data_IF_154862238670
#
_entry.id   IF_154862238670
#
_cell.length_a   1.000
_cell.length_b   1.000
_cell.length_c   1.000
_cell.angle_alpha   90.00
_cell.angle_beta   90.00
_cell.angle_gamma   90.00
#
_symmetry.space_group_name_H-M   'P 1'
#
loop_
_entity.id
_entity.type
_entity.pdbx_description
1 polymer ?
#
# COMPACT_ATOMS: atom_id res chain seq x y z
N UNK A 1 24.67 21.76 -11.36
CA UNK A 1 24.04 21.15 -10.23
C UNK A 1 22.41 21.21 -11.22
N UNK A 2 22.03 20.01 -11.96
CA UNK A 2 20.84 20.02 -12.55
C UNK A 2 19.75 19.67 -11.75
N UNK A 3 19.02 20.54 -11.27
CA UNK A 3 17.41 19.91 -10.76
C UNK A 3 16.95 19.28 -11.09
N UNK A 4 16.83 17.82 -10.71
CA UNK A 4 16.12 16.65 -11.38
C UNK A 4 14.57 16.82 -11.67
N UNK A 5 14.11 17.20 -12.48
CA UNK A 5 12.57 17.47 -13.29
C UNK A 5 12.02 16.03 -12.50
N UNK A 6 10.99 16.48 -11.50
CA UNK A 6 10.15 15.46 -11.30
C UNK A 6 9.91 15.69 -9.56
N UNK A 7 9.09 14.71 -9.14
CA UNK A 7 8.58 15.04 -7.98
C UNK A 7 9.38 14.22 -6.77
N UNK A 8 9.90 14.72 -5.76
CA UNK A 8 10.66 13.95 -4.83
C UNK A 8 9.62 13.41 -4.05
N UNK A 9 10.22 12.59 -3.04
CA UNK A 9 9.49 11.40 -2.31
C UNK A 9 8.76 11.78 -1.23
N UNK A 10 9.13 13.00 -0.84
CA UNK A 10 8.03 13.85 0.41
C UNK A 10 6.90 14.21 -0.17
N UNK A 11 6.93 14.72 -1.52
CA UNK A 11 5.31 15.34 -2.53
C UNK A 11 5.07 14.31 -2.64
N UNK A 12 5.53 13.43 -3.53
CA UNK A 12 4.66 12.19 -3.18
C UNK A 12 4.16 11.70 -2.01
N UNK A 13 5.02 11.20 -0.93
CA UNK A 13 3.95 11.32 0.36
C UNK A 13 3.03 12.02 0.41
N UNK A 14 2.89 12.92 0.50
CA UNK A 14 1.95 14.40 0.55
C UNK A 14 1.11 13.74 -0.24
N UNK A 15 0.78 13.79 -1.25
CA UNK A 15 -0.10 13.19 -2.45
C UNK A 15 -0.83 11.87 -2.11
N UNK A 16 -0.07 11.04 -1.57
CA UNK A 16 -0.50 9.86 -0.92
C UNK A 16 -1.08 9.68 0.40
N UNK A 17 -1.00 10.83 1.52
CA UNK A 17 -1.62 11.01 2.48
C UNK A 17 -2.73 11.52 2.36
N UNK A 18 -3.01 12.80 1.23
CA UNK A 18 -3.93 13.22 1.12
C UNK A 18 -5.21 12.32 0.21
N UNK A 19 -4.73 11.84 -0.45
CA UNK A 19 -5.67 10.46 -1.14
C UNK A 19 -5.91 9.68 -0.14
N UNK A 20 -4.98 9.14 0.73
CA UNK A 20 -5.67 8.34 1.39
C UNK A 20 -6.96 9.29 2.36
N UNK A 21 -6.66 10.23 2.84
CA UNK A 21 -7.75 11.24 3.62
C UNK A 21 -8.79 11.50 2.72
N UNK A 22 -9.09 11.28 1.75
CA UNK A 22 -10.08 11.59 0.65
C UNK A 22 -10.66 10.68 0.98
N UNK A 23 -10.15 8.86 0.75
CA UNK A 23 -10.66 7.89 0.51
C UNK A 23 -11.41 7.94 1.93
N UNK A 24 -10.99 7.90 2.71
CA UNK A 24 -11.68 7.89 4.39
C UNK A 24 -12.56 8.70 4.48
N UNK A 25 -12.61 9.96 4.55
CA UNK A 25 -13.69 11.21 4.09
C UNK A 25 -15.08 10.37 3.67
N UNK A 26 -14.49 9.74 2.58
CA UNK A 26 -15.61 9.10 1.43
C UNK A 26 -16.10 7.48 2.03
N UNK A 27 -15.22 7.02 3.04
CA UNK A 27 -15.59 5.79 3.56
C UNK A 27 -16.65 6.29 4.97
N UNK A 28 -16.66 6.74 5.41
CA UNK A 28 -16.75 7.58 6.95
C UNK A 28 -18.10 8.31 6.90
N UNK A 29 -17.60 9.27 6.35
CA UNK A 29 -18.46 10.49 6.14
C UNK A 29 -19.52 10.70 5.16
N UNK A 30 -18.89 10.40 3.89
CA UNK A 30 -19.84 11.04 3.21
C UNK A 30 -19.69 9.50 2.03
N UNK A 31 -20.48 8.47 2.74
CA UNK A 31 -20.54 6.65 2.20
C UNK A 31 -21.34 6.98 0.46
N UNK A 32 -22.16 8.14 0.19
CA UNK A 32 -22.78 8.11 -1.06
C UNK A 32 -21.77 8.56 -1.93
N UNK A 33 -20.90 9.53 -1.35
CA UNK A 33 -19.78 10.37 -2.17
C UNK A 33 -18.79 9.24 -3.21
N UNK A 34 -19.37 8.59 -4.11
CA UNK A 34 -18.37 7.51 -4.70
C UNK A 34 -17.04 7.81 -5.07
N UNK A 35 -17.21 9.27 -5.58
CA UNK A 35 -16.22 9.73 -6.66
C UNK A 35 -14.88 10.06 -5.57
N UNK A 36 -15.19 10.35 -3.69
CA UNK A 36 -14.16 10.05 -3.29
C UNK A 36 -13.42 9.01 -2.99
N UNK A 37 -13.81 7.96 -3.16
CA UNK A 37 -13.56 6.62 -2.74
C UNK A 37 -12.64 6.44 -4.33
N UNK A 38 -13.33 6.50 -5.52
CA UNK A 38 -12.42 6.31 -6.58
C UNK A 38 -10.98 7.06 -6.75
N UNK A 39 -11.33 8.61 -5.90
CA UNK A 39 -10.01 8.95 -6.00
C UNK A 39 -8.90 8.92 -4.80
N UNK A 40 -9.24 8.08 -4.54
CA UNK A 40 -8.19 7.68 -2.71
C UNK A 40 -7.98 6.36 -3.48
N UNK A 41 -8.46 5.36 -4.43
CA UNK A 41 -7.60 4.46 -4.92
C UNK A 41 -6.68 4.46 -5.15
N UNK A 42 -5.76 5.59 -5.60
CA UNK A 42 -4.51 5.99 -5.65
C UNK A 42 -3.40 5.87 -4.84
N UNK A 43 -4.04 5.96 -3.33
CA UNK A 43 -3.26 5.87 -2.24
C UNK A 43 -2.59 4.46 -2.06
N UNK A 44 -3.24 3.46 -1.82
CA UNK A 44 -2.14 2.22 -1.63
C UNK A 44 -1.37 1.92 -2.31
N UNK A 45 -1.56 2.01 -3.96
CA UNK A 45 -0.45 1.71 -4.65
C UNK A 45 0.72 3.08 -4.44
N UNK A 46 0.96 3.71 -4.11
CA UNK A 46 1.79 5.05 -3.84
C UNK A 46 2.93 4.20 -2.56
N UNK A 47 1.71 3.74 -1.54
CA UNK A 47 2.09 3.59 -0.04
C UNK A 47 2.94 1.99 -0.47
N UNK A 48 2.52 1.07 -1.40
CA UNK A 48 2.93 0.30 -1.59
C UNK A 48 4.52 0.05 -2.49
N UNK A 49 4.62 1.02 -3.53
CA UNK A 49 6.17 1.69 -4.11
C UNK A 49 7.01 2.37 -3.03
N UNK A 50 6.48 2.97 -2.05
CA UNK A 50 7.45 3.55 -0.99
C UNK A 50 7.74 2.16 -0.15
N UNK A 51 7.02 1.15 -0.02
CA UNK A 51 7.54 0.06 0.93
C UNK A 51 8.63 -0.60 0.31
N UNK A 52 8.30 -1.05 -1.06
CA UNK A 52 9.12 -1.34 -1.98
C UNK A 52 10.54 -1.15 -1.95
N UNK A 53 10.27 0.52 -2.43
CA UNK A 53 11.57 1.31 -2.55
C UNK A 53 12.25 1.30 -1.12
N UNK A 54 11.63 1.83 0.55
CA UNK A 54 11.95 1.59 0.88
C UNK A 54 13.02 0.08 1.76
N UNK A 55 12.33 -0.48 0.90
CA UNK A 55 13.25 -2.23 1.81
C UNK A 55 14.21 -1.99 0.70
N UNK A 56 14.22 -1.60 -0.60
CA UNK A 56 15.90 -1.57 -1.15
C UNK A 56 16.45 -0.81 -0.60
N UNK A 57 16.26 0.30 0.00
CA UNK A 57 17.35 0.88 0.41
C UNK A 57 17.82 0.92 2.14
N UNK A 58 16.77 0.19 2.28
CA UNK A 58 17.23 -0.02 4.10
C UNK A 58 18.75 -0.81 4.48
N UNK A 59 18.97 -0.13 5.21
CA UNK A 59 20.44 -0.63 6.00
C UNK A 59 20.18 -1.74 6.94
N UNK A 60 18.91 -1.11 7.58
CA UNK A 60 18.56 -1.97 8.83
C UNK A 60 17.04 -2.57 8.79
N UNK A 61 16.89 -3.98 7.93
CA UNK A 61 16.06 -4.20 8.25
C UNK A 61 14.60 -4.17 9.26
N UNK A 62 15.45 -4.79 10.46
CA UNK A 62 14.91 -5.07 12.00
C UNK A 62 14.30 -3.85 12.54
N UNK A 63 14.92 -2.66 12.13
CA UNK A 63 14.87 -1.19 12.91
C UNK A 63 13.37 -0.58 11.91
N UNK A 64 13.36 -1.43 10.53
CA UNK A 64 11.76 -0.79 9.77
C UNK A 64 11.59 -1.66 9.76
N UNK A 65 11.06 -3.06 10.17
CA UNK A 65 10.05 -3.59 10.29
C UNK A 65 9.39 -3.50 11.75
N UNK A 66 10.46 -3.24 12.78
CA UNK A 66 9.96 -2.56 13.94
C UNK A 66 9.18 -1.49 14.09
N UNK A 67 9.77 -0.87 13.46
CA UNK A 67 9.17 0.74 13.48
C UNK A 67 7.38 0.54 12.80
N UNK A 68 7.80 -0.56 11.83
CA UNK A 68 5.99 -0.38 11.27
C UNK A 68 5.42 -1.19 12.19
N UNK A 69 5.54 -2.05 12.88
CA UNK A 69 4.87 -3.15 13.21
C UNK A 69 4.58 -2.37 14.70
N UNK A 70 5.10 -1.39 15.70
CA UNK A 70 4.53 -0.53 16.21
C UNK A 70 3.57 0.35 16.06
N UNK A 71 3.28 0.98 15.07
CA UNK A 71 2.55 2.01 14.38
C UNK A 71 1.58 1.26 14.01
N UNK A 72 1.28 -0.40 13.54
CA UNK A 72 0.51 -1.11 13.12
C UNK A 72 -0.35 -1.54 14.70
N UNK A 73 0.28 -1.60 15.28
CA UNK A 73 -0.39 -2.25 16.55
C UNK A 73 -1.20 -0.39 17.10
N UNK A 74 -0.23 0.43 17.14
CA UNK A 74 -1.11 1.77 17.52
C UNK A 74 -2.15 1.94 16.89
N UNK A 75 -2.23 1.92 15.11
CA UNK A 75 -3.10 2.15 14.69
C UNK A 75 -4.58 0.97 14.72
N UNK A 76 -3.90 -0.07 15.17
CA UNK A 76 -5.03 -0.96 15.32
C UNK A 76 -6.05 -1.09 15.94
N UNK A 77 -6.41 0.20 16.97
CA UNK A 77 -7.31 0.96 18.08
C UNK A 77 -8.09 2.02 17.26
N UNK A 78 -7.49 2.98 16.36
CA UNK A 78 -9.01 4.11 15.54
C UNK A 78 -9.05 3.22 14.27
N UNK A 79 -8.21 2.25 13.94
CA UNK A 79 -8.56 1.19 12.51
C UNK A 79 -10.00 0.57 12.93
N UNK A 80 -10.17 -0.15 14.15
CA UNK A 80 -11.22 -0.71 14.76
C UNK A 80 -12.35 -0.05 15.15
N UNK A 81 -12.31 1.33 15.37
CA UNK A 81 -13.22 2.24 15.83
C UNK A 81 -14.37 2.72 14.72
N UNK A 82 -13.72 2.60 13.28
CA UNK A 82 -14.76 2.14 11.94
C UNK A 82 -15.54 1.63 12.16
N UNK A 83 -15.83 0.60 13.23
CA UNK A 83 -16.55 -0.30 13.19
C UNK A 83 -17.49 -0.55 14.41
N UNK A 84 -16.90 0.32 14.84
CA UNK A 84 -17.72 0.65 16.65
C UNK A 84 -17.19 -0.35 17.60
N UNK A 85 -15.82 -0.90 17.28
CA UNK A 85 -15.61 -1.80 18.37
C UNK A 85 -13.72 -1.87 18.75
N UNK A 86 -13.39 -1.86 20.07
CA UNK A 86 -11.81 -1.77 20.36
C UNK A 86 -10.99 -2.73 19.48
N UNK A 87 -11.33 -3.84 19.11
CA UNK A 87 -10.63 -5.23 18.62
C UNK A 87 -11.82 -6.11 17.76
N UNK A 88 -11.49 -6.20 16.34
CA UNK A 88 -12.22 -7.04 15.47
C UNK A 88 -10.70 -7.87 14.77
N UNK A 89 -11.15 -9.13 15.39
CA UNK A 89 -10.15 -9.99 15.23
C UNK A 89 -9.94 -10.48 13.51
N UNK A 90 -11.27 -10.29 13.05
CA UNK A 90 -11.45 -10.17 11.39
C UNK A 90 -10.73 -9.39 10.30
N UNK A 91 -10.39 -8.10 11.09
CA UNK A 91 -9.59 -7.46 9.85
C UNK A 91 -8.68 -6.56 10.35
N UNK A 92 -7.77 -6.93 10.39
CA UNK A 92 -6.05 -5.79 10.42
C UNK A 92 -6.00 -4.67 9.61
N UNK A 93 -5.44 -3.85 10.30
CA UNK A 93 -5.00 -2.19 9.31
C UNK A 93 -3.72 -2.81 8.06
N UNK A 94 -3.95 -1.80 7.42
CA UNK A 94 -2.96 -1.68 6.33
C UNK A 94 -1.30 -1.84 6.84
N UNK A 95 -0.84 -1.52 7.68
CA UNK A 95 -0.04 -1.31 7.86
C UNK A 95 1.35 -2.80 8.46
N UNK A 96 0.19 -3.66 8.23
CA UNK A 96 0.32 -5.23 9.19
C UNK A 96 0.13 -5.92 7.79
N UNK A 97 -0.08 -5.63 6.83
CA UNK A 97 -0.25 -6.08 5.11
C UNK A 97 1.31 -5.84 4.67
N UNK A 98 1.74 -4.20 5.23
CA UNK A 98 3.37 -4.00 4.79
C UNK A 98 4.09 -4.57 5.54
N UNK A 99 3.95 -4.70 6.82
CA UNK A 99 4.70 -5.84 7.65
C UNK A 99 5.07 -7.18 6.93
N UNK A 100 4.01 -7.74 6.94
CA UNK A 100 3.95 -8.88 5.79
C UNK A 100 4.61 -8.91 4.69
N UNK A 101 4.37 -7.84 3.64
CA UNK A 101 5.09 -7.70 2.39
C UNK A 101 6.63 -7.33 3.11
N UNK A 102 7.10 -6.13 3.77
CA UNK A 102 8.49 -6.54 4.01
C UNK A 102 9.06 -8.02 4.31
N UNK A 103 8.52 -8.97 5.09
CA UNK A 103 9.08 -10.50 5.62
C UNK A 103 9.02 -11.10 4.32
N UNK A 104 8.07 -10.74 3.51
CA UNK A 104 7.92 -11.72 1.89
C UNK A 104 9.21 -11.10 1.29
N UNK A 105 9.14 -9.70 0.82
CA UNK A 105 10.68 -9.57 -0.01
C UNK A 105 11.65 -9.63 0.50
N UNK A 106 11.92 -9.98 2.23
CA UNK A 106 13.33 -10.45 2.73
C UNK A 106 13.52 -11.78 2.14
N UNK A 107 12.75 -12.77 2.28
CA UNK A 107 12.43 -14.58 1.92
C UNK A 107 12.42 -13.77 0.09
N UNK A 108 11.74 -13.50 -0.31
CA UNK A 108 11.74 -13.69 -1.81
C UNK A 108 13.46 -13.41 -2.37
N UNK A 109 14.02 -12.05 -1.61
CA UNK A 109 15.46 -11.60 -1.74
C UNK A 109 16.89 -12.55 -1.28
N UNK A 110 16.24 -13.43 -0.52
CA UNK A 110 17.10 -14.28 0.24
C UNK A 110 17.26 -15.49 -0.86
N UNK A 111 15.70 -16.42 -1.19
CA UNK A 111 15.49 -17.67 -1.81
C UNK A 111 16.04 -16.91 -3.76
N UNK A 112 15.51 -15.51 -4.37
CA UNK A 112 16.04 -15.77 -5.71
C UNK A 112 17.48 -15.52 -6.04
N UNK A 113 18.54 -15.36 -4.82
CA UNK A 113 19.81 -15.68 -4.83
C UNK A 113 20.43 -17.30 -5.18
N UNK A 114 19.27 -18.20 -5.14
CA UNK A 114 20.06 -19.26 -5.17
C UNK A 114 19.85 -19.50 -6.69
N UNK A 115 20.74 -20.26 -7.17
CA UNK A 115 21.03 -20.35 -8.70
C UNK A 115 20.08 -21.53 -9.35
N UNK A 116 19.12 -21.49 -10.64
CA UNK A 116 18.51 -22.54 -10.65
C UNK A 116 16.84 -22.91 -10.63
N UNK A 117 16.06 -23.81 -10.66
CA UNK A 117 14.67 -24.27 -10.14
C UNK A 117 14.65 -24.19 -8.89
N UNK A 118 15.61 -24.41 -7.96
CA UNK A 118 15.35 -24.44 -6.39
C UNK A 118 15.18 -22.83 -6.21
N UNK A 119 15.74 -21.87 -6.19
CA UNK A 119 15.86 -20.57 -6.42
C UNK A 119 14.52 -19.88 -6.43
N UNK A 120 14.22 -20.52 -8.05
CA UNK A 120 12.84 -19.89 -8.61
C UNK A 120 11.51 -20.13 -7.92
N UNK A 121 11.64 -21.77 -7.15
CA UNK A 121 10.83 -22.19 -6.77
C UNK A 121 10.72 -22.11 -5.03
N UNK A 122 11.66 -21.67 -4.54
CA UNK A 122 11.48 -21.09 -3.50
C UNK A 122 11.41 -19.48 -3.17
N UNK A 123 11.21 -18.73 -4.38
CA UNK A 123 10.66 -17.20 -4.29
C UNK A 123 9.18 -17.34 -4.55
N UNK A 124 8.63 -18.31 -5.44
CA UNK A 124 7.38 -18.49 -5.11
C UNK A 124 6.83 -19.13 -4.09
N UNK A 125 7.30 -20.38 -3.79
CA UNK A 125 7.07 -20.50 -1.68
C UNK A 125 6.81 -19.27 -0.93
N UNK A 126 8.07 -18.64 -1.31
CA UNK A 126 7.85 -16.88 -0.33
C UNK A 126 6.61 -16.56 -0.56
N UNK A 127 6.43 -15.85 -1.77
CA UNK A 127 5.37 -15.16 -2.38
C UNK A 127 3.76 -15.80 -2.07
N UNK A 128 4.01 -17.01 -2.07
CA UNK A 128 2.70 -17.62 -1.64
C UNK A 128 2.39 -17.98 -0.34
N UNK A 129 3.71 -18.39 0.56
CA UNK A 129 3.82 -18.00 1.98
C UNK A 129 2.86 -16.58 2.77
N UNK A 130 3.70 -15.34 1.98
CA UNK A 130 3.31 -13.95 1.98
C UNK A 130 1.56 -14.16 1.75
N UNK A 131 1.34 -14.41 1.06
CA UNK A 131 -0.23 -14.13 0.14
C UNK A 131 -1.06 -14.87 1.11
N UNK A 132 -0.72 -16.09 1.51
CA UNK A 132 -1.63 -17.03 2.61
C UNK A 132 -1.43 -16.35 4.02
N UNK A 133 -0.42 -16.13 4.11
CA UNK A 133 -0.40 -14.82 5.77
C UNK A 133 -1.19 -13.77 5.62
N UNK A 134 -1.43 -13.14 4.60
CA UNK A 134 -1.99 -11.55 4.31
C UNK A 134 -3.64 -12.17 4.52
N UNK A 135 -3.86 -13.62 3.87
CA UNK A 135 -5.37 -13.80 3.79
C UNK A 135 -5.79 -14.32 5.37
N UNK A 136 -4.82 -14.98 5.86
CA UNK A 136 -5.37 -15.77 6.78
C UNK A 136 -5.24 -14.70 8.22
N UNK A 137 -4.24 -13.88 8.38
CA UNK A 137 -4.68 -12.78 9.10
C UNK A 137 -5.34 -11.73 8.99
N UNK A 138 -6.12 -11.55 7.47
CA UNK A 138 -7.31 -10.55 7.43
C UNK A 138 -6.68 -9.90 7.48
N UNK A 139 -5.61 -9.03 6.96
CA UNK A 139 -5.21 -8.08 6.83
C UNK A 139 -5.40 -6.76 5.65
N UNK A 140 -5.61 -5.55 5.52
CA UNK A 140 -6.28 -4.86 4.49
C UNK A 140 -5.55 -5.32 3.01
N UNK A 141 -6.31 -5.12 2.10
CA UNK A 141 -6.00 -5.75 1.24
C UNK A 141 -5.73 -6.87 0.97
N UNK A 142 -5.79 -7.92 1.73
CA UNK A 142 -5.23 -9.42 2.04
C UNK A 142 -3.84 -9.73 1.87
N UNK A 143 -3.63 -10.73 1.06
CA UNK A 143 -2.62 -11.54 0.34
C UNK A 143 -2.26 -10.21 -1.30
N UNK A 144 -3.44 -9.83 -1.40
CA UNK A 144 -3.27 -9.21 -2.79
C UNK A 144 -2.45 -7.97 -2.56
N UNK A 145 -2.31 -7.29 -1.24
CA UNK A 145 -1.66 -6.51 -0.93
C UNK A 145 -0.48 -6.52 -0.53
N UNK A 146 -0.02 -7.68 0.06
CA UNK A 146 1.13 -8.13 -0.22
C UNK A 146 1.67 -8.60 -1.67
N UNK A 147 1.23 -8.92 -2.64
CA UNK A 147 1.88 -9.47 -3.87
C UNK A 147 1.84 -8.04 -4.60
N UNK A 148 1.21 -7.41 -4.41
CA UNK A 148 0.92 -5.91 -4.84
C UNK A 148 2.28 -5.24 -4.58
N UNK A 149 3.30 -5.06 -3.42
CA UNK A 149 4.16 -4.46 -2.98
C UNK A 149 5.46 -5.40 -3.43
N UNK A 150 5.25 -6.72 -3.93
CA UNK A 150 6.13 -7.28 -4.40
C UNK A 150 6.26 -7.24 -5.66
N UNK A 151 5.07 -7.03 -6.64
CA UNK A 151 4.64 -6.67 -7.76
C UNK A 151 6.10 -5.46 -7.99
N UNK A 152 5.93 -4.38 -7.48
CA UNK A 152 6.38 -3.14 -7.54
C UNK A 152 7.66 -3.71 -7.00
N UNK A 153 8.47 -4.26 -6.18
CA UNK A 153 9.44 -4.77 -5.82
C UNK A 153 10.46 -5.61 -7.22
N UNK A 154 9.99 -6.46 -7.58
CA UNK A 154 9.76 -7.18 -9.10
C UNK A 154 9.81 -6.62 -10.52
N UNK A 155 9.50 -5.17 -10.65
CA UNK A 155 9.66 -4.41 -11.71
C UNK A 155 9.66 -3.40 -11.34
N UNK A 156 11.01 -3.54 -10.62
CA UNK A 156 11.54 -2.03 -9.74
C UNK A 156 12.43 -1.54 -10.94
N UNK A 157 13.26 -2.47 -11.70
CA UNK A 157 14.56 -2.74 -12.50
C UNK A 157 14.44 -3.32 -14.12
N UNK A 158 14.53 -3.06 -15.39
CA UNK A 158 14.73 -3.63 -16.57
C UNK A 158 13.78 -2.91 -18.00
N UNK A 159 13.74 -3.32 -18.94
CA UNK A 159 13.35 -2.92 -20.49
C UNK A 159 12.03 -3.40 -19.83
N UNK A 160 11.00 -4.34 -19.67
CA UNK A 160 9.83 -4.20 -19.47
C UNK A 160 9.49 -3.86 -18.09
N UNK A 161 10.01 -3.15 -16.87
CA UNK A 161 9.73 -3.61 -15.79
C UNK A 161 8.34 -2.28 -15.99
N UNK A 162 7.88 -1.19 -16.26
CA UNK A 162 7.03 -0.26 -16.62
C UNK A 162 5.64 -1.01 -17.20
N UNK A 163 5.78 -1.72 -18.30
CA UNK A 163 4.97 -2.44 -18.95
C UNK A 163 4.44 -3.30 -18.19
N UNK A 164 5.25 -3.93 -17.39
CA UNK A 164 4.69 -5.70 -16.23
C UNK A 164 4.29 -4.87 -15.48
N UNK A 165 4.94 -3.82 -14.49
CA UNK A 165 3.84 -3.19 -13.28
C UNK A 165 2.68 -2.52 -13.94
N UNK A 166 2.37 -2.11 -15.23
CA UNK A 166 0.74 -1.74 -15.97
C UNK A 166 0.05 -2.98 -15.98
N UNK A 167 0.37 -3.69 -15.98
CA UNK A 167 -0.25 -5.16 -16.90
C UNK A 167 -0.39 -5.58 -15.27
N UNK A 168 0.37 -5.80 -14.63
CA UNK A 168 -0.26 -6.12 -12.87
C UNK A 168 -0.81 -5.69 -12.53
N UNK A 169 -0.70 -4.24 -12.14
CA UNK A 169 -1.43 -3.59 -11.61
C UNK A 169 -3.01 -3.83 -12.03
N UNK A 170 -3.08 -3.42 -13.71
CA UNK A 170 -4.43 -3.77 -14.01
C UNK A 170 -5.26 -5.25 -13.99
N UNK A 171 -4.39 -6.38 -13.83
CA UNK A 171 -4.98 -7.63 -13.32
C UNK A 171 -5.11 -7.90 -11.88
N UNK A 172 -4.15 -6.87 -11.13
CA UNK A 172 -4.82 -7.10 -9.93
C UNK A 172 -5.77 -6.35 -9.37
N UNK A 173 -5.47 -5.15 -9.97
CA UNK A 173 -6.72 -4.01 -9.39
C UNK A 173 -8.23 -4.39 -10.10
N UNK A 174 -7.94 -4.89 -11.46
CA UNK A 174 -9.60 -5.15 -11.74
C UNK A 174 -10.06 -6.11 -11.84
N UNK A 175 -9.22 -7.80 -11.24
CA UNK A 175 -9.56 -8.59 -11.74
C UNK A 175 -9.96 -9.39 -10.24
N UNK A 176 -8.57 -9.44 -9.29
CA UNK A 176 -8.49 -9.83 -8.16
C UNK A 176 -8.73 -9.14 -6.69
N UNK A 177 -8.26 -8.07 -6.70
CA UNK A 177 -9.22 -7.39 -5.06
C UNK A 177 -10.60 -6.55 -5.76
N UNK A 178 -11.14 -7.30 -5.10
CA UNK A 178 -12.73 -6.97 -4.72
C UNK A 178 -12.91 -5.54 -4.16
N UNK A 179 -13.78 -5.04 -4.98
CA UNK A 179 -13.74 -3.54 -4.43
C UNK A 179 -15.58 -3.33 -5.17
N UNK A 180 -16.08 -2.37 -4.74
CA UNK A 180 -17.35 -1.67 -5.21
C UNK A 180 -17.39 -1.37 -6.82
N UNK A 181 -18.48 -1.82 -7.30
CA UNK A 181 -18.68 -1.99 -8.83
C UNK A 181 -19.59 -0.52 -9.11
N UNK A 182 -19.08 0.80 -10.05
CA UNK A 182 -19.78 1.33 -10.92
C UNK A 182 -20.37 1.08 -12.04
N UNK A 183 -21.33 1.46 -12.55
CA UNK A 183 -21.13 1.60 -13.96
C UNK A 183 -20.97 2.74 -15.08
N UNK A 184 -19.69 2.10 -15.85
CA UNK A 184 -19.25 2.74 -17.00
C UNK A 184 -19.45 2.11 -18.19
N UNK A 185 -19.67 2.58 -19.55
CA UNK A 185 -19.48 2.17 -20.59
C UNK A 185 -20.36 0.73 -20.84
N UNK A 186 -21.54 0.48 -19.78
CA UNK A 186 -22.51 -0.06 -19.76
C UNK A 186 -22.15 -1.68 -19.34
N UNK A 187 -21.31 -1.32 -18.47
CA UNK A 187 -20.59 -2.88 -17.85
C UNK A 187 -20.27 -2.21 -16.64
N UNK A 188 -20.24 -3.14 -15.74
CA UNK A 188 -19.85 -3.24 -13.89
C UNK A 188 -18.29 -2.64 -13.76
N UNK A 189 -17.77 -1.71 -13.81
CA UNK A 189 -16.17 -2.01 -13.65
C UNK A 189 -16.29 -1.61 -12.05
N UNK A 190 -15.32 -2.58 -11.03
CA UNK A 190 -14.82 -2.16 -10.26
C UNK A 190 -13.70 -1.18 -10.08
N UNK A 191 -13.88 -0.18 -8.84
CA UNK A 191 -13.59 1.24 -8.60
C UNK A 191 -11.90 1.16 -8.26
N UNK A 192 -11.62 -0.54 -8.03
CA UNK A 192 -10.20 -0.53 -7.74
C UNK A 192 -8.81 -0.58 -8.86
N UNK A 193 -9.58 -0.71 -9.93
CA UNK A 193 -9.13 -0.79 -11.15
C UNK A 193 -8.30 0.79 -11.09
N UNK A 194 -8.52 1.49 -10.80
CA UNK A 194 -8.80 3.49 -10.68
C UNK A 194 -7.28 3.19 -10.00
N UNK A 195 -6.39 2.29 -9.37
CA UNK A 195 -5.34 2.19 -8.56
C UNK A 195 -4.22 2.00 -9.39
N UNK A 196 -4.13 1.52 -10.67
CA UNK A 196 -3.51 1.73 -11.87
C UNK A 196 -3.11 3.03 -12.29
N UNK A 197 -3.92 4.23 -11.88
CA UNK A 197 -3.93 5.29 -12.15
C UNK A 197 -2.55 6.53 -11.48
N UNK A 198 -2.38 5.21 -10.16
CA UNK A 198 -1.24 5.73 -9.68
C UNK A 198 0.39 5.44 -10.09
N UNK A 199 0.63 4.89 -11.32
CA UNK A 199 1.76 4.35 -11.72
C UNK A 199 2.14 5.89 -12.47
N UNK A 200 1.20 6.67 -13.51
CA UNK A 200 1.90 8.08 -13.60
C UNK A 200 2.66 8.97 -13.19
N UNK A 201 1.93 9.17 -11.66
CA UNK A 201 2.47 9.66 -10.36
C UNK A 201 3.61 8.89 -9.57
N UNK A 202 3.66 7.70 -9.70
CA UNK A 202 5.16 7.22 -9.40
C UNK A 202 5.97 7.21 -10.42
N UNK A 203 5.65 7.36 -11.80
CA UNK A 203 7.14 7.37 -12.63
C UNK A 203 7.28 8.97 -12.62
N UNK A 204 6.72 10.43 -12.49
CA UNK A 204 7.26 11.21 -11.64
C UNK A 204 7.96 11.40 -10.83
N UNK A 205 8.24 10.31 -10.09
CA UNK A 205 9.48 10.41 -8.79
C UNK A 205 10.82 10.46 -9.13
N UNK A 206 11.26 11.23 -8.96
CA UNK A 206 12.90 11.69 -9.46
C UNK A 206 13.71 10.89 -8.54
N UNK A 207 13.75 9.88 -7.53
CA UNK A 207 13.95 9.36 -6.97
C UNK A 207 15.27 9.33 -5.42
N UNK A 208 15.31 10.97 -4.88
CA UNK A 208 15.32 11.40 -4.13
C UNK A 208 13.95 11.41 -2.73
N UNK A 209 14.50 11.46 -1.52
CA UNK A 209 13.60 10.76 -0.57
C UNK A 209 12.98 12.29 0.01
N UNK A 210 13.64 13.15 -0.33
CA UNK A 210 12.91 14.38 -0.47
C UNK A 210 12.56 15.14 0.89
N UNK A 211 12.43 14.43 2.01
CA UNK A 211 12.03 14.88 3.67
C UNK A 211 13.14 14.67 4.51
N UNK A 212 13.37 15.82 5.11
CA UNK A 212 13.96 15.92 6.14
C UNK A 212 13.41 14.95 7.60
N UNK A 213 14.49 14.05 8.48
CA UNK A 213 14.02 12.76 9.32
C UNK A 213 13.17 12.70 10.10
N UNK A 214 12.97 14.11 10.77
CA UNK A 214 11.48 14.79 11.95
C UNK A 214 10.03 14.41 10.86
N UNK A 215 9.89 14.63 9.99
CA UNK A 215 8.72 14.75 9.00
C UNK A 215 8.40 13.25 8.69
N UNK A 216 9.55 12.16 9.22
CA UNK A 216 9.09 10.88 8.71
C UNK A 216 7.85 10.24 9.49
N UNK A 217 8.46 10.75 11.35
CA UNK A 217 7.43 10.50 12.51
C UNK A 217 6.20 11.07 11.90
N UNK A 218 5.60 12.26 11.78
CA UNK A 218 4.26 13.02 10.97
C UNK A 218 3.95 11.99 10.06
N UNK A 219 4.66 11.32 8.60
CA UNK A 219 3.45 10.26 8.34
C UNK A 219 3.18 9.20 8.97
N UNK A 220 3.82 8.97 10.04
CA UNK A 220 3.42 7.41 11.00
C UNK A 220 2.57 7.67 11.62
N UNK A 221 2.37 9.26 12.09
CA UNK A 221 1.41 9.59 12.68
C UNK A 221 -0.01 10.23 12.48
N UNK A 222 0.30 10.68 11.15
CA UNK A 222 -0.57 10.67 10.48
C UNK A 222 -1.63 9.76 10.08
N UNK A 223 -1.29 8.60 10.12
CA UNK A 223 -2.30 7.37 9.58
C UNK A 223 -3.34 6.75 11.00
N UNK A 224 -2.92 6.72 12.02
CA UNK A 224 -4.09 6.92 13.11
C UNK A 224 -5.02 8.26 13.42
N UNK A 225 -3.79 9.32 13.72
CA UNK A 225 -4.35 10.44 13.82
C UNK A 225 -5.56 11.20 13.18
N UNK A 226 -5.56 10.85 11.94
CA UNK A 226 -6.81 11.33 10.50
C UNK A 226 -7.65 10.41 11.07
N UNK A 227 -7.65 8.93 10.88
CA UNK A 227 -8.89 7.98 11.89
C UNK A 227 -9.14 8.66 12.94
N UNK A 228 -8.52 8.60 13.52
CA UNK A 228 -9.72 9.22 15.20
C UNK A 228 -10.34 10.34 14.93
N UNK A 229 -9.52 11.71 13.91
CA UNK A 229 -10.48 12.91 13.90
C UNK A 229 -11.45 12.64 13.19
N UNK A 230 -11.69 11.86 12.07
CA UNK A 230 -12.78 11.51 11.54
C UNK A 230 -14.10 10.50 11.75
N UNK A 231 -13.66 9.57 12.77
CA UNK A 231 -14.37 8.77 13.59
C UNK A 231 -15.11 10.21 14.66
N UNK A 232 -14.37 10.99 15.38
CA UNK A 232 -14.12 11.76 16.22
C UNK A 232 -15.56 12.85 15.26
N UNK A 233 -15.49 12.95 14.50
CA UNK A 233 -16.82 14.19 13.47
C UNK A 233 -17.71 13.55 13.09
N UNK A 234 -17.95 12.06 12.85
CA UNK A 234 -19.01 10.71 12.92
C UNK A 234 -19.77 10.91 13.55
N UNK A 235 -18.90 10.57 14.86
CA UNK A 235 -19.85 10.48 16.76
C UNK A 235 -20.29 11.76 16.99
N UNK A 236 -20.38 13.12 16.26
CA UNK A 236 -20.54 14.15 16.36
C UNK A 236 -22.06 14.51 15.45
N UNK A 237 -21.99 13.81 14.54
CA UNK A 237 -23.00 13.95 13.39
C UNK A 237 -24.36 13.05 13.53
#
# INVERSE_FOLDING_TARGET
MEQSKGLDGGTLKLIAAALMLIDHVGAILLPETVILRCIGRLAFPIFAFFIAEGYAHTRSFGRYLLRMAIWAAVSEIPFNLEFGHFFVPGRQNVLWTFCLALLTLRGLDRLRRVPGAIGYAGAALALAAGFAAGELLHVDYGGWGVVTVALFYLCREGRYAKCGLLLGMLALNGLCISSRTVPAFGIAVPIQILAAAALPVIWLYNGRPGVNRRWRWAFYAFYPAHLLVLEGIQALT
#
